data_IF_841838407059
#
_entry.id   IF_841838407059
#
_cell.length_a   1.000
_cell.length_b   1.000
_cell.length_c   1.000
_cell.angle_alpha   90.00
_cell.angle_beta   90.00
_cell.angle_gamma   90.00
#
_symmetry.space_group_name_H-M   'P 1'
#
loop_
_entity.id
_entity.type
_entity.pdbx_description
1 polymer ?
#
# COMPACT_ATOMS: atom_id res chain seq x y z
N UNK A 1 38.92 19.80 -3.13
CA UNK A 1 39.23 18.92 -1.56
C UNK A 1 39.52 17.62 -2.17
N UNK A 2 40.39 17.11 -2.24
CA UNK A 2 40.29 15.17 -2.02
C UNK A 2 40.48 14.55 -0.98
N UNK A 3 39.52 13.93 -0.56
CA UNK A 3 39.83 12.88 0.19
C UNK A 3 39.52 11.33 -0.13
N UNK A 4 40.78 10.49 -0.59
CA UNK A 4 40.41 9.13 -0.24
C UNK A 4 40.22 8.84 0.63
N UNK A 5 39.46 7.36 0.85
CA UNK A 5 39.77 6.57 1.76
C UNK A 5 39.81 5.22 1.17
N UNK A 6 40.75 4.56 1.25
CA UNK A 6 41.06 3.34 0.80
C UNK A 6 39.94 2.51 1.79
N UNK A 7 39.51 1.47 1.02
CA UNK A 7 38.67 0.17 0.94
C UNK A 7 39.58 -0.95 0.82
N UNK A 8 40.67 -1.38 1.16
CA UNK A 8 41.27 -2.76 2.08
C UNK A 8 40.45 -3.91 1.86
N UNK A 9 40.47 -4.90 0.54
CA UNK A 9 40.69 -5.96 0.62
C UNK A 9 40.82 -6.66 1.81
N UNK A 10 40.29 -7.36 2.94
CA UNK A 10 40.54 -8.80 3.62
C UNK A 10 40.20 -10.09 3.30
N UNK A 11 40.59 -11.17 2.47
CA UNK A 11 39.88 -12.27 2.33
C UNK A 11 40.60 -12.71 3.36
N UNK A 12 39.36 -13.88 4.66
CA UNK A 12 40.25 -14.63 5.44
C UNK A 12 38.59 -15.86 5.40
N UNK A 13 39.25 -16.80 5.15
CA UNK A 13 38.48 -18.09 5.54
C UNK A 13 38.64 -19.11 6.22
N UNK A 14 37.38 -19.68 6.96
CA UNK A 14 37.51 -20.68 7.86
C UNK A 14 37.50 -20.58 9.34
N UNK A 15 37.55 -21.97 10.55
CA UNK A 15 35.81 -22.34 10.69
C UNK A 15 35.89 -22.16 12.05
N UNK A 16 34.54 -22.97 12.80
CA UNK A 16 33.56 -23.64 13.81
C UNK A 16 34.46 -23.07 15.25
N UNK A 17 33.29 -22.77 16.09
CA UNK A 17 33.41 -23.28 17.27
C UNK A 17 34.46 -22.87 18.42
N UNK A 18 33.45 -21.73 19.45
CA UNK A 18 33.22 -22.62 20.90
C UNK A 18 32.16 -21.39 21.74
N UNK A 19 31.11 -21.97 22.39
CA UNK A 19 30.42 -21.61 23.02
C UNK A 19 30.32 -20.67 24.35
N UNK A 20 30.11 -19.48 24.69
CA UNK A 20 30.18 -18.74 25.43
C UNK A 20 29.21 -17.16 25.62
N UNK A 21 27.79 -17.06 25.46
CA UNK A 21 27.11 -15.72 25.51
C UNK A 21 26.20 -16.12 26.56
N UNK A 22 26.65 -15.74 27.57
CA UNK A 22 25.98 -15.66 29.19
C UNK A 22 25.89 -13.90 28.97
N UNK A 23 25.00 -13.13 28.38
CA UNK A 23 25.17 -11.54 28.33
C UNK A 23 23.12 -11.85 27.40
N UNK A 24 22.90 -11.52 28.32
CA UNK A 24 20.99 -11.01 27.61
C UNK A 24 21.55 -10.14 26.73
N UNK A 25 21.36 -10.31 25.27
CA UNK A 25 21.43 -9.26 24.52
C UNK A 25 19.53 -8.95 24.36
N UNK A 26 19.02 -7.07 24.60
CA UNK A 26 17.49 -7.41 23.62
C UNK A 26 17.76 -8.43 22.99
N UNK A 27 16.26 -9.05 22.87
CA UNK A 27 15.39 -9.78 21.51
C UNK A 27 15.49 -8.68 20.73
N UNK A 28 15.98 -8.53 19.32
CA UNK A 28 15.70 -7.75 18.31
C UNK A 28 14.21 -8.29 17.86
N UNK A 29 13.50 -7.62 18.54
CA UNK A 29 12.11 -7.49 17.72
C UNK A 29 12.20 -7.65 16.11
N UNK A 30 12.09 -8.97 15.53
CA UNK A 30 11.77 -9.51 14.34
C UNK A 30 10.65 -8.71 13.70
N UNK A 31 10.57 -7.60 12.74
CA UNK A 31 9.39 -7.21 12.35
C UNK A 31 8.64 -7.99 12.42
N UNK A 32 7.26 -7.72 13.31
CA UNK A 32 6.37 -8.83 13.07
C UNK A 32 5.69 -9.08 11.54
N UNK A 33 5.82 -9.73 10.89
CA UNK A 33 5.04 -9.94 9.34
C UNK A 33 3.40 -9.51 9.87
N UNK A 34 3.18 -8.61 9.66
CA UNK A 34 1.57 -8.25 9.62
C UNK A 34 0.98 -9.42 9.01
N UNK A 35 -0.47 -10.27 9.29
CA UNK A 35 -0.76 -11.36 9.39
C UNK A 35 -1.72 -10.72 7.74
N UNK A 36 -1.44 -11.56 6.76
CA UNK A 36 -2.55 -11.47 5.72
C UNK A 36 -4.03 -10.88 6.18
N UNK A 37 -4.13 -9.55 5.41
CA UNK A 37 -5.56 -8.87 5.52
C UNK A 37 -6.25 -10.18 5.30
N UNK A 38 -7.54 -10.30 6.08
CA UNK A 38 -8.66 -10.50 5.49
C UNK A 38 -9.55 -10.51 4.44
N UNK A 39 -9.63 -11.68 2.95
CA UNK A 39 -10.18 -11.47 1.78
C UNK A 39 -11.31 -10.46 2.11
N UNK A 40 -12.28 -10.10 3.10
CA UNK A 40 -13.57 -9.29 3.24
C UNK A 40 -13.09 -8.17 3.35
N UNK A 41 -11.56 -7.89 4.13
CA UNK A 41 -11.09 -6.66 4.55
C UNK A 41 -10.36 -5.85 3.60
N UNK A 42 -9.87 -6.90 2.51
CA UNK A 42 -9.32 -6.92 1.30
C UNK A 42 -10.22 -6.24 0.30
N UNK A 43 -11.26 -6.33 0.20
CA UNK A 43 -12.38 -6.23 -0.73
C UNK A 43 -12.86 -5.07 -0.22
N UNK A 44 -13.24 -4.80 1.00
CA UNK A 44 -13.62 -3.32 1.39
C UNK A 44 -12.41 -2.55 1.15
N UNK A 45 -11.52 -2.57 1.41
CA UNK A 45 -10.08 -1.76 0.84
C UNK A 45 -10.22 -1.46 -0.58
N UNK A 46 -10.05 -2.28 -1.77
CA UNK A 46 -10.36 -2.56 -3.03
C UNK A 46 -11.40 -1.67 -3.37
N UNK A 47 -12.85 -1.59 -2.97
CA UNK A 47 -14.03 -0.83 -3.09
C UNK A 47 -13.92 0.71 -2.67
N UNK A 48 -13.18 0.80 -1.54
CA UNK A 48 -12.89 2.04 -0.99
C UNK A 48 -11.72 2.86 -1.97
N UNK A 49 -10.86 2.30 -2.72
CA UNK A 49 -9.74 2.61 -3.49
C UNK A 49 -10.38 3.59 -4.68
N UNK A 50 -11.31 2.12 -5.03
CA UNK A 50 -12.15 2.43 -6.27
C UNK A 50 -13.24 4.23 -6.27
N UNK A 51 -13.62 4.44 -5.15
CA UNK A 51 -14.08 5.25 -4.87
C UNK A 51 -13.86 6.46 -4.50
N UNK A 52 -11.96 6.59 -4.14
CA UNK A 52 -11.20 7.44 -4.12
C UNK A 52 -10.61 7.67 -5.34
N UNK A 53 -10.83 6.72 -6.30
CA UNK A 53 -10.28 7.30 -7.51
C UNK A 53 -11.26 8.02 -8.36
N UNK A 54 -12.57 7.53 -7.83
CA UNK A 54 -13.94 8.58 -8.74
C UNK A 54 -13.48 9.75 -7.84
N UNK A 55 -13.20 10.25 -6.61
CA UNK A 55 -13.08 11.20 -5.86
C UNK A 55 -12.16 12.03 -6.53
N UNK A 56 -11.23 11.60 -7.11
CA UNK A 56 -9.43 11.73 -7.81
C UNK A 56 -9.83 12.39 -9.14
N UNK A 57 -10.62 11.72 -10.13
CA UNK A 57 -10.91 11.77 -11.39
C UNK A 57 -11.90 13.02 -11.48
N UNK A 58 -12.98 13.41 -10.19
CA UNK A 58 -13.81 14.15 -10.30
C UNK A 58 -12.88 15.58 -9.52
N UNK A 59 -12.22 15.49 -9.21
CA UNK A 59 -10.87 16.78 -8.89
C UNK A 59 -10.25 16.84 -10.28
N UNK A 60 -10.10 16.40 -11.47
CA UNK A 60 -9.16 16.13 -12.05
C UNK A 60 -7.36 15.40 -12.08
N UNK A 61 -7.43 15.25 -11.36
CA UNK A 61 -5.78 14.89 -10.68
C UNK A 61 -5.59 12.87 -11.20
N UNK A 62 -6.72 12.53 -11.69
CA UNK A 62 -6.50 10.99 -12.88
C UNK A 62 -7.55 10.87 -13.81
N UNK A 63 -6.93 9.82 -14.55
CA UNK A 63 -8.06 9.62 -15.72
C UNK A 63 -8.83 9.07 -15.14
N UNK A 64 -10.12 8.11 -16.27
CA UNK A 64 -10.91 7.61 -16.57
C UNK A 64 -10.74 6.19 -16.13
N UNK A 65 -9.18 5.72 -16.89
CA UNK A 65 -8.81 4.06 -16.69
C UNK A 65 -8.04 3.96 -15.67
N UNK A 66 -7.92 4.48 -14.80
CA UNK A 66 -7.86 4.10 -13.58
C UNK A 66 -8.72 3.24 -12.70
N UNK A 67 -10.04 4.28 -13.24
CA UNK A 67 -11.47 3.74 -12.24
C UNK A 67 -11.55 2.48 -13.17
N UNK A 68 -11.54 2.57 -13.99
CA UNK A 68 -11.92 1.21 -14.63
C UNK A 68 -11.00 0.11 -14.23
N UNK A 69 -9.82 0.26 -14.51
CA UNK A 69 -8.64 -0.99 -14.08
C UNK A 69 -8.88 -0.93 -12.23
N UNK A 70 -9.23 -0.12 -11.41
CA UNK A 70 -9.74 -0.65 -10.50
C UNK A 70 -10.82 -1.53 -10.10
N UNK A 71 -11.75 -0.91 -10.79
CA UNK A 71 -13.08 -1.57 -11.06
C UNK A 71 -13.02 -2.76 -11.18
N UNK A 72 -11.94 -3.64 -12.36
CA UNK A 72 -11.94 -4.61 -13.05
C UNK A 72 -10.79 -5.30 -11.48
N UNK A 73 -9.79 -4.48 -11.12
CA UNK A 73 -9.40 -5.57 -9.69
C UNK A 73 -10.44 -5.90 -8.77
N UNK A 74 -11.16 -4.99 -8.24
CA UNK A 74 -12.40 -5.05 -7.38
C UNK A 74 -13.19 -6.52 -7.97
N UNK A 75 -13.72 -6.59 -9.19
CA UNK A 75 -14.32 -7.67 -10.22
C UNK A 75 -13.42 -8.81 -9.72
N UNK A 76 -11.97 -9.20 -9.79
CA UNK A 76 -11.56 -10.24 -9.38
C UNK A 76 -11.48 -10.81 -7.60
N UNK A 77 -11.18 -10.05 -6.85
CA UNK A 77 -11.57 -10.40 -5.31
C UNK A 77 -12.91 -11.07 -5.27
N UNK A 78 -12.51 -12.20 -4.00
CA UNK A 78 -13.57 -13.05 -3.62
C UNK A 78 -13.91 -12.71 -2.01
N UNK A 79 -15.41 -13.36 -1.71
CA UNK A 79 -15.11 -13.30 -0.35
C UNK A 79 -15.66 -11.89 0.46
N UNK A 80 -15.81 -10.90 -0.37
CA UNK A 80 -16.47 -9.66 0.02
C UNK A 80 -17.96 -9.29 0.60
N UNK A 81 -18.17 -8.64 1.41
CA UNK A 81 -19.75 -8.39 1.54
C UNK A 81 -20.01 -6.69 0.37
N UNK A 82 -21.00 -7.39 -0.08
CA UNK A 82 -21.43 -5.90 -1.11
C UNK A 82 -21.73 -4.85 -0.51
N UNK A 83 -22.07 -4.87 0.31
CA UNK A 83 -23.20 -3.61 1.30
C UNK A 83 -21.82 -3.01 1.90
N UNK A 84 -21.30 -3.99 2.64
CA UNK A 84 -20.06 -3.33 3.08
C UNK A 84 -19.09 -2.30 1.98
N UNK A 85 -18.63 -2.76 0.70
CA UNK A 85 -18.10 -2.67 -0.18
C UNK A 85 -18.54 -1.54 -0.36
N UNK A 86 -19.79 -1.61 -0.64
CA UNK A 86 -20.60 -0.56 -1.50
C UNK A 86 -20.27 0.65 -0.67
N UNK A 87 -20.72 0.85 0.73
CA UNK A 87 -20.41 1.83 1.99
C UNK A 87 -19.20 2.36 1.66
N UNK A 88 -18.08 1.64 2.17
CA UNK A 88 -16.74 1.78 1.71
C UNK A 88 -16.58 2.56 0.78
N UNK A 89 -17.02 1.96 -0.75
CA UNK A 89 -16.57 2.95 -2.08
C UNK A 89 -17.41 4.51 -1.76
N UNK A 90 -18.66 4.24 -1.13
CA UNK A 90 -19.31 5.90 -1.33
C UNK A 90 -18.64 6.74 -0.47
N UNK A 91 -17.42 6.13 0.97
CA UNK A 91 -17.32 7.30 1.71
C UNK A 91 -15.76 7.39 0.85
N UNK A 92 -15.19 6.43 -0.32
CA UNK A 92 -13.98 6.37 -1.18
C UNK A 92 -14.56 7.78 -1.89
N UNK A 93 -15.41 7.86 -2.48
CA UNK A 93 -15.90 8.66 -3.37
C UNK A 93 -16.41 10.36 -2.49
N UNK A 94 -15.99 10.59 -1.34
CA UNK A 94 -16.02 11.81 -0.72
C UNK A 94 -14.84 12.08 -0.59
N UNK A 95 -13.74 11.44 -0.76
CA UNK A 95 -12.31 11.30 0.12
C UNK A 95 -12.12 11.22 1.01
N UNK A 96 -12.79 9.74 1.62
CA UNK A 96 -12.36 9.07 3.01
C UNK A 96 -11.76 7.82 2.65
N UNK A 97 -10.57 7.33 3.43
CA UNK A 97 -9.89 6.51 3.40
C UNK A 97 -10.74 5.92 4.09
N UNK A 98 -11.56 4.67 4.12
CA UNK A 98 -11.94 3.57 4.69
C UNK A 98 -11.70 2.22 4.72
N UNK A 99 -11.74 1.69 5.69
CA UNK A 99 -11.20 0.18 5.70
C UNK A 99 -11.21 -0.16 7.30
N UNK A 100 -11.55 -1.52 7.39
CA UNK A 100 -11.48 -2.09 8.74
C UNK A 100 -12.74 -1.50 10.19
N UNK A 101 -13.52 -0.64 9.58
CA UNK A 101 -13.76 0.23 10.85
C UNK A 101 -13.55 1.74 11.02
N UNK A 102 -11.79 1.91 10.70
CA UNK A 102 -11.67 3.01 10.94
C UNK A 102 -11.77 3.80 9.35
N UNK A 103 -11.96 5.29 9.73
CA UNK A 103 -12.64 6.34 9.05
C UNK A 103 -10.79 7.49 9.07
N UNK A 104 -10.41 8.62 8.22
CA UNK A 104 -9.99 9.65 8.00
C UNK A 104 -10.15 10.04 6.63
N UNK A 105 -9.98 11.30 6.81
CA UNK A 105 -10.10 11.93 5.41
C UNK A 105 -9.02 11.44 4.35
N UNK A 106 -9.46 12.05 3.43
CA UNK A 106 -8.09 11.95 1.96
C UNK A 106 -7.08 12.70 2.50
N UNK A 107 -7.10 14.09 2.76
CA UNK A 107 -6.73 15.45 2.94
C UNK A 107 -5.75 15.17 4.42
N UNK A 108 -6.29 14.54 5.45
CA UNK A 108 -5.58 14.96 6.64
C UNK A 108 -4.46 13.45 6.33
N UNK A 109 -4.90 12.02 5.98
CA UNK A 109 -4.12 11.36 5.99
C UNK A 109 -2.48 11.38 5.12
N UNK A 110 -2.90 12.31 3.87
CA UNK A 110 -1.72 12.69 3.03
C UNK A 110 -0.80 13.69 3.99
N UNK A 111 -1.60 14.81 4.51
CA UNK A 111 -0.73 15.82 5.44
C UNK A 111 -0.17 14.89 6.44
N UNK A 112 -0.14 14.34 6.79
CA UNK A 112 0.08 13.55 7.95
C UNK A 112 1.51 13.05 7.44
N UNK A 113 1.55 12.76 6.05
CA UNK A 113 2.59 11.98 5.42
C UNK A 113 3.21 13.12 4.67
N UNK A 114 3.21 14.45 4.72
CA UNK A 114 3.85 15.26 3.74
C UNK A 114 3.35 15.14 2.60
N UNK A 115 2.43 14.71 1.88
CA UNK A 115 1.85 14.79 0.36
C UNK A 115 1.06 15.78 0.40
N UNK A 116 0.71 15.87 -1.03
CA UNK A 116 -0.84 16.41 -1.11
C UNK A 116 -2.02 15.55 -1.83
N UNK A 117 -2.90 15.85 -2.02
CA UNK A 117 -4.21 14.84 -2.71
C UNK A 117 -4.16 14.51 -3.93
N UNK A 118 -3.81 16.03 -4.31
CA UNK A 118 -2.86 15.29 -5.91
C UNK A 118 -1.85 14.53 -6.18
N UNK A 119 -0.63 14.31 -5.63
CA UNK A 119 0.66 13.78 -5.60
C UNK A 119 -0.10 12.40 -5.14
N UNK A 120 -1.27 12.10 -4.25
CA UNK A 120 -0.96 10.79 -3.85
C UNK A 120 -2.50 9.85 -4.58
N UNK A 121 -3.43 10.89 -5.22
CA UNK A 121 -4.31 11.11 -6.69
C UNK A 121 -3.27 10.13 -7.72
N UNK A 122 -2.10 10.95 -8.03
CA UNK A 122 -1.48 10.13 -9.30
C UNK A 122 -0.74 8.67 -8.74
N UNK A 123 -0.35 9.22 -7.16
CA UNK A 123 0.67 7.75 -7.17
C UNK A 123 -0.56 6.47 -7.31
N UNK A 124 -1.51 6.73 -6.88
CA UNK A 124 -2.64 5.76 -6.99
C UNK A 124 -2.93 5.08 -8.34
N UNK A 125 -2.79 6.37 -9.30
CA UNK A 125 -3.25 5.94 -11.08
C UNK A 125 -1.99 5.09 -11.52
N UNK A 126 -0.99 5.52 -10.88
CA UNK A 126 0.29 5.50 -11.57
C UNK A 126 0.29 3.27 -11.15
N UNK A 127 -0.44 3.61 -10.07
CA UNK A 127 -0.21 1.82 -9.08
C UNK A 127 -1.19 1.17 -9.99
N UNK A 128 -2.44 1.79 -10.10
CA UNK A 128 -3.44 0.86 -10.89
C UNK A 128 -3.20 0.65 -12.06
N UNK A 129 -2.28 1.51 -13.01
CA UNK A 129 -2.01 1.64 -14.28
C UNK A 129 -0.87 0.98 -14.49
N UNK A 130 -0.27 -0.06 -13.50
CA UNK A 130 0.89 -0.64 -13.80
C UNK A 130 -0.01 -2.36 -13.73
N UNK A 131 -1.01 -2.41 -13.07
CA UNK A 131 -1.58 -3.75 -13.11
C UNK A 131 -2.72 -3.75 -14.12
N UNK A 132 -2.95 -2.76 -14.98
CA UNK A 132 -3.78 -2.66 -16.03
C UNK A 132 -3.53 -3.73 -17.12
N UNK A 133 -2.28 -3.61 -17.21
CA UNK A 133 -1.96 -4.66 -18.87
C UNK A 133 -2.48 -6.09 -18.49
N UNK A 134 -2.34 -6.09 -17.46
CA UNK A 134 -2.05 -7.52 -16.10
C UNK A 134 -3.48 -7.90 -16.67
N UNK A 135 -4.64 -7.28 -16.16
CA UNK A 135 -6.21 -7.37 -16.09
C UNK A 135 -6.48 -8.23 -17.04
N UNK A 136 -7.48 -9.63 -16.94
CA UNK A 136 -8.57 -10.16 -17.86
C UNK A 136 -8.91 -9.12 -18.85
N UNK A 137 -9.12 -9.58 -20.06
CA UNK A 137 -9.94 -8.57 -20.98
C UNK A 137 -11.30 -8.41 -20.76
N UNK A 138 -12.25 -7.82 -20.43
CA UNK A 138 -13.47 -7.75 -20.42
C UNK A 138 -14.47 -7.93 -21.80
#
# INVERSE_FOLDING_TARGET
MIRKIAFAMGLGLLPAAVVAQDAAAPAQDAPAQAAPADPGTTYEAARNQLGILQYCQKQGFTGAEAVEAQGKLVGLLQGGDEAVGSAAEEKGAQGTVSVGGTEVSLADAVEERGSTVEATCQQIEAAVNEIAPTLPAG
#
